data_IF_158084444134
#
_entry.id   IF_158084444134
#
_cell.length_a   1.000
_cell.length_b   1.000
_cell.length_c   1.000
_cell.angle_alpha   90.00
_cell.angle_beta   90.00
_cell.angle_gamma   90.00
#
_symmetry.space_group_name_H-M   'P 1'
#
loop_
_entity.id
_entity.type
_entity.pdbx_description
1 polymer ?
#
# COMPACT_ATOMS: atom_id res chain seq x y z
N UNK A 1 23.08 7.50 4.94
CA UNK A 1 22.36 6.58 5.91
C UNK A 1 20.81 6.07 5.53
N UNK A 2 19.99 6.56 5.17
CA UNK A 2 18.82 6.14 4.44
C UNK A 2 18.71 5.33 3.46
N UNK A 3 20.12 5.23 2.72
CA UNK A 3 19.86 4.73 1.52
C UNK A 3 20.28 2.61 1.96
N UNK A 4 20.87 3.03 3.16
CA UNK A 4 21.72 1.47 4.03
C UNK A 4 20.68 0.93 4.78
N UNK A 5 19.69 1.47 5.31
CA UNK A 5 18.10 1.28 6.19
C UNK A 5 16.78 1.10 4.92
N UNK A 6 17.17 1.29 3.86
CA UNK A 6 16.39 1.15 2.97
C UNK A 6 16.64 -0.14 2.06
N UNK A 7 17.65 -0.01 1.65
CA UNK A 7 18.51 -1.47 1.35
C UNK A 7 18.16 -2.64 2.41
N UNK A 8 18.63 -2.43 3.28
CA UNK A 8 18.43 -3.45 4.56
C UNK A 8 16.72 -4.23 4.85
N UNK A 9 15.64 -3.01 4.68
CA UNK A 9 14.85 -3.77 4.43
C UNK A 9 14.05 -4.16 3.07
N UNK A 10 14.26 -3.84 2.24
CA UNK A 10 14.33 -3.99 0.67
C UNK A 10 14.62 -5.64 0.69
N UNK A 11 15.72 -5.64 1.23
CA UNK A 11 16.27 -7.32 1.34
C UNK A 11 16.01 -7.74 2.39
N UNK A 12 14.96 -7.31 3.41
CA UNK A 12 13.90 -8.49 4.35
C UNK A 12 12.34 -8.34 3.77
N UNK A 13 11.64 -7.75 3.26
CA UNK A 13 10.21 -7.36 2.53
C UNK A 13 10.87 -9.39 1.32
N UNK A 14 11.91 -8.42 0.21
CA UNK A 14 12.26 -9.43 -0.55
C UNK A 14 12.53 -10.74 -0.10
N UNK A 15 13.37 -11.09 0.66
CA UNK A 15 13.60 -12.59 1.71
C UNK A 15 12.14 -13.30 2.09
N UNK A 16 11.72 -12.22 2.72
CA UNK A 16 9.76 -12.89 3.32
C UNK A 16 9.02 -12.78 2.16
N UNK A 17 9.18 -11.93 0.92
CA UNK A 17 8.17 -12.68 -0.33
C UNK A 17 8.39 -14.07 -0.86
N UNK A 18 9.91 -14.20 -1.07
CA UNK A 18 10.44 -15.61 -1.79
C UNK A 18 9.61 -16.95 -0.65
N UNK A 19 9.84 -16.47 0.27
CA UNK A 19 9.44 -17.51 1.74
C UNK A 19 7.52 -17.96 1.48
N UNK A 20 7.38 -16.84 1.28
CA UNK A 20 5.34 -17.02 1.82
C UNK A 20 4.97 -16.90 -0.03
N UNK A 21 5.19 -16.92 -0.99
CA UNK A 21 5.06 -16.71 -2.55
C UNK A 21 4.69 -18.23 -3.05
N UNK A 22 5.56 -18.53 -2.05
CA UNK A 22 5.79 -20.58 -2.89
C UNK A 22 4.52 -21.31 -2.47
N UNK A 23 3.94 -20.53 -0.65
CA UNK A 23 2.97 -21.29 -0.48
C UNK A 23 1.63 -20.81 -0.86
N UNK A 24 1.35 -19.82 -2.19
CA UNK A 24 0.22 -18.99 -2.84
C UNK A 24 -0.40 -18.34 -1.50
N UNK A 25 0.07 -17.78 -0.72
CA UNK A 25 -0.87 -17.18 0.09
C UNK A 25 -1.94 -16.33 -0.42
N UNK A 26 -3.10 -16.19 0.94
CA UNK A 26 -4.41 -15.14 0.55
C UNK A 26 -3.62 -13.40 0.74
N UNK A 27 -4.22 -12.79 0.34
CA UNK A 27 -4.36 -11.42 0.60
C UNK A 27 -3.49 -10.93 1.94
N UNK A 28 -4.86 -11.81 3.23
CA UNK A 28 -5.06 -11.36 3.90
C UNK A 28 -3.50 -12.07 5.08
N UNK A 29 -2.88 -13.27 4.26
CA UNK A 29 -1.58 -13.90 4.98
C UNK A 29 -0.60 -12.90 4.52
N UNK A 30 -0.48 -12.61 3.06
CA UNK A 30 0.62 -11.30 2.61
C UNK A 30 0.58 -10.19 3.10
N UNK A 31 -0.25 -9.17 3.49
CA UNK A 31 -0.97 -8.38 4.53
C UNK A 31 -0.15 -8.45 5.82
N UNK A 32 -0.56 -9.86 6.38
CA UNK A 32 0.02 -10.17 7.50
C UNK A 32 1.66 -10.00 8.00
N UNK A 33 2.35 -10.71 6.86
CA UNK A 33 3.57 -10.89 6.40
C UNK A 33 3.74 -9.42 6.51
N UNK A 34 4.00 -8.73 5.40
CA UNK A 34 4.59 -7.23 5.11
C UNK A 34 4.81 -6.66 5.78
N UNK A 35 2.68 -6.40 6.24
CA UNK A 35 2.86 -4.83 7.18
C UNK A 35 3.84 -4.52 8.56
N UNK A 36 4.45 -5.58 9.03
CA UNK A 36 5.28 -5.53 10.22
C UNK A 36 6.43 -5.48 9.89
N UNK A 37 7.32 -5.58 8.74
CA UNK A 37 8.51 -5.17 8.30
C UNK A 37 8.28 -3.64 7.79
N UNK A 38 7.14 -3.26 7.30
CA UNK A 38 6.81 -1.88 6.67
C UNK A 38 6.86 -0.92 8.00
N UNK A 39 5.99 -1.46 9.28
CA UNK A 39 6.30 -0.70 10.23
C UNK A 39 7.80 -0.50 10.92
N UNK A 40 7.89 -1.49 11.33
CA UNK A 40 9.73 -1.20 11.53
C UNK A 40 10.29 -0.52 10.74
N UNK A 41 10.05 -0.31 9.29
CA UNK A 41 10.93 0.31 8.28
C UNK A 41 10.40 1.90 8.77
N UNK A 42 9.11 2.31 8.59
CA UNK A 42 8.70 3.42 9.00
C UNK A 42 9.37 4.05 10.53
N UNK A 43 9.30 3.13 11.37
CA UNK A 43 9.85 3.61 13.19
C UNK A 43 11.22 4.16 12.72
N UNK A 44 11.99 3.11 12.14
CA UNK A 44 13.25 3.66 11.84
C UNK A 44 13.49 4.88 11.45
N UNK A 45 13.03 5.04 10.70
CA UNK A 45 12.83 6.69 9.71
C UNK A 45 12.17 7.70 10.15
N UNK A 46 11.40 7.51 11.55
CA UNK A 46 10.66 8.35 12.61
C UNK A 46 9.29 8.77 11.28
N UNK A 47 8.91 8.14 10.66
CA UNK A 47 7.88 8.50 9.90
C UNK A 47 6.30 7.67 10.97
N UNK A 48 6.00 8.25 11.57
CA UNK A 48 4.96 7.94 12.65
C UNK A 48 3.56 7.70 11.28
N UNK A 49 3.44 6.07 11.74
CA UNK A 49 2.29 5.20 10.86
C UNK A 49 0.95 5.72 11.47
N UNK A 50 0.40 6.71 11.25
CA UNK A 50 -0.76 6.83 12.03
C UNK A 50 -1.62 5.89 11.01
N UNK A 51 -1.57 4.61 11.58
CA UNK A 51 -2.85 3.95 11.71
C UNK A 51 -4.08 4.34 12.28
N UNK A 52 -4.55 5.17 11.39
CA UNK A 52 -5.81 5.24 11.39
C UNK A 52 -6.66 4.15 11.00
N UNK A 53 -7.14 3.36 11.40
CA UNK A 53 -7.82 2.37 11.50
C UNK A 53 -9.09 2.53 11.47
N UNK A 54 -9.98 4.08 11.12
CA UNK A 54 -11.12 4.16 11.47
C UNK A 54 -10.96 5.03 9.72
N UNK A 55 -10.93 4.70 8.49
CA UNK A 55 -11.67 5.31 7.42
C UNK A 55 -12.59 4.20 6.95
N UNK A 56 -13.88 3.90 7.08
CA UNK A 56 -14.94 3.31 7.20
C UNK A 56 -15.47 4.54 5.92
N UNK A 57 -14.45 4.44 4.70
CA UNK A 57 -15.59 4.97 3.46
C UNK A 57 -16.68 3.83 3.16
N UNK A 58 -17.34 4.47 2.84
CA UNK A 58 -18.70 3.98 1.75
C UNK A 58 -18.31 3.17 0.85
N UNK A 59 -17.27 3.00 0.77
CA UNK A 59 -16.38 2.13 -0.42
C UNK A 59 -15.49 1.04 -0.07
N UNK A 60 -15.54 0.67 1.31
CA UNK A 60 -14.52 -0.31 1.76
C UNK A 60 -13.60 0.42 2.77
N UNK A 61 -12.81 -0.38 3.39
CA UNK A 61 -11.81 -0.35 4.56
C UNK A 61 -10.38 -0.57 3.95
N UNK A 62 -9.44 0.58 3.54
CA UNK A 62 -8.16 0.32 3.22
C UNK A 62 -7.43 -0.94 4.21
N UNK A 63 -6.30 -1.42 3.66
CA UNK A 63 -5.69 -2.05 4.61
C UNK A 63 -4.69 -0.98 5.72
N UNK A 64 -4.33 -0.30 4.74
CA UNK A 64 -2.78 0.21 5.46
C UNK A 64 -2.56 1.72 5.34
N UNK A 65 -2.63 2.85 5.66
CA UNK A 65 -2.28 4.11 5.40
C UNK A 65 -0.74 4.60 5.92
N UNK A 66 0.23 4.87 5.81
CA UNK A 66 1.13 5.69 6.08
C UNK A 66 1.63 7.05 5.82
N UNK A 67 0.61 7.92 6.75
CA UNK A 67 0.66 9.18 6.93
C UNK A 67 -0.45 9.93 5.23
N UNK A 68 0.50 9.84 4.21
CA UNK A 68 -0.47 10.26 2.89
C UNK A 68 -0.01 9.36 2.20
N UNK A 69 0.29 8.07 2.26
CA UNK A 69 0.21 6.69 1.34
C UNK A 69 -0.67 6.02 1.83
N UNK A 70 -1.75 5.41 0.91
CA UNK A 70 -2.93 4.81 0.80
C UNK A 70 -1.73 2.89 0.21
N UNK A 71 -1.63 2.16 0.73
CA UNK A 71 -1.44 1.25 0.71
C UNK A 71 -2.13 -0.22 0.95
N UNK A 72 -2.84 -0.54 -0.87
CA UNK A 72 -3.58 -1.52 -0.45
C UNK A 72 -3.08 -2.88 -1.37
N UNK A 73 -3.25 -4.08 -0.45
CA UNK A 73 -2.74 -5.42 -1.11
C UNK A 73 -3.86 -6.08 -1.74
N UNK A 74 -3.27 -7.19 -2.31
CA UNK A 74 -4.12 -7.84 -3.58
C UNK A 74 -3.70 -9.23 -3.26
N UNK A 75 -4.54 -10.49 -3.70
CA UNK A 75 -3.97 -11.84 -3.37
C UNK A 75 -2.86 -11.88 -4.72
N UNK A 76 -1.78 -12.51 -4.69
CA UNK A 76 -0.74 -12.93 -5.28
C UNK A 76 -1.23 -13.46 -6.91
N UNK A 77 -0.32 -12.81 -7.67
CA UNK A 77 -0.67 -12.47 -8.67
C UNK A 77 -2.18 -12.59 -9.95
N UNK A 78 -2.65 -11.50 -8.92
CA UNK A 78 -4.31 -11.05 -9.59
C UNK A 78 -4.11 -10.24 -10.10
N UNK A 79 -3.05 -8.72 -9.84
CA UNK A 79 -2.93 -7.78 -10.83
C UNK A 79 -2.00 -8.31 -12.02
N UNK A 80 -1.62 -9.62 -12.65
CA UNK A 80 -1.84 -10.20 -13.98
C UNK A 80 -2.97 -9.73 -15.09
N UNK A 81 -3.95 -9.61 -14.11
CA UNK A 81 -5.45 -9.53 -14.97
C UNK A 81 -6.01 -7.82 -14.62
N UNK A 82 -5.73 -8.00 -16.74
CA UNK A 82 -6.49 -6.60 -16.79
C UNK A 82 -7.57 -5.61 -15.75
N UNK A 83 -8.99 -6.47 -15.75
CA UNK A 83 -9.68 -6.26 -14.99
C UNK A 83 -9.40 -6.10 -13.27
N UNK A 84 -8.70 -7.23 -12.76
CA UNK A 84 -8.33 -6.88 -11.64
C UNK A 84 -7.51 -5.28 -10.90
N UNK A 85 -6.35 -5.82 -12.04
CA UNK A 85 -5.34 -4.32 -11.75
C UNK A 85 -6.51 -2.94 -11.19
N UNK A 86 -7.62 -2.91 -12.88
CA UNK A 86 -8.15 -1.64 -13.00
C UNK A 86 -9.22 -1.52 -11.94
N UNK A 87 -9.91 -2.29 -11.35
CA UNK A 87 -10.56 -2.42 -10.33
C UNK A 87 -9.72 -2.29 -9.21
N UNK A 88 -8.38 -2.83 -8.52
CA UNK A 88 -7.66 -2.21 -7.69
C UNK A 88 -6.87 -1.32 -7.97
N UNK A 89 -6.86 -0.60 -8.78
CA UNK A 89 -6.71 1.17 -9.46
C UNK A 89 -7.94 1.92 -8.91
N UNK A 90 -9.61 1.62 -9.22
CA UNK A 90 -10.33 2.75 -8.81
C UNK A 90 -10.30 2.61 -7.60
N UNK A 91 -10.31 1.29 -6.66
CA UNK A 91 -10.18 0.94 -5.24
C UNK A 91 -9.37 2.41 -4.24
N UNK A 92 -8.23 2.51 -4.65
CA UNK A 92 -6.71 3.38 -4.44
C UNK A 92 -7.81 4.66 -4.69
N UNK A 93 -7.81 5.08 -5.86
CA UNK A 93 -8.37 6.47 -6.30
C UNK A 93 -9.54 6.80 -5.56
N UNK A 94 -10.35 5.57 -5.46
CA UNK A 94 -11.76 6.00 -3.87
C UNK A 94 -11.10 6.38 -2.88
N UNK A 95 -9.95 5.89 -2.28
CA UNK A 95 -9.25 5.71 -0.73
C UNK A 95 -8.75 7.56 -0.95
N UNK A 96 -7.80 7.83 -1.94
CA UNK A 96 -7.56 9.02 -1.76
C UNK A 96 -8.29 9.71 -2.33
N UNK A 97 -8.99 9.95 -3.11
CA UNK A 97 -10.24 11.01 -2.94
C UNK A 97 -11.37 11.23 -1.45
N UNK A 98 -11.40 10.41 -0.91
CA UNK A 98 -12.14 10.43 0.39
C UNK A 98 -11.30 10.83 1.65
N UNK A 99 -10.17 10.20 1.32
CA UNK A 99 -8.89 11.03 2.63
C UNK A 99 -9.09 12.38 2.02
N UNK A 100 -8.27 12.59 1.02
CA UNK A 100 -8.68 14.53 0.80
C UNK A 100 -9.64 15.30 0.99
N UNK A 101 -10.83 14.57 1.00
CA UNK A 101 -12.12 15.31 1.33
C UNK A 101 -12.16 15.55 2.98
N UNK A 102 -12.10 14.36 3.32
CA UNK A 102 -12.10 14.49 4.64
C UNK A 102 -11.13 15.23 5.73
N UNK A 103 -10.03 15.13 5.53
CA UNK A 103 -8.87 15.23 6.03
C UNK A 103 -8.17 17.13 5.30
N UNK A 104 -8.96 17.54 4.36
CA UNK A 104 -8.69 18.77 4.41
C UNK A 104 -7.29 18.71 3.08
N UNK A 105 -6.51 17.80 3.03
CA UNK A 105 -5.19 17.41 2.06
C UNK A 105 -5.61 17.47 0.56
N UNK A 106 -4.97 18.18 -0.19
CA UNK A 106 -4.87 18.25 -1.54
C UNK A 106 -4.42 16.98 -2.14
N UNK A 107 -5.57 16.69 -2.90
CA UNK A 107 -5.37 15.16 -3.71
C UNK A 107 -3.58 14.89 -4.14
N UNK A 108 -3.06 16.26 -4.75
CA UNK A 108 -1.61 15.93 -5.20
C UNK A 108 -0.33 15.45 -4.19
N UNK A 109 -1.33 16.04 -2.96
CA UNK A 109 -0.28 15.67 -1.91
C UNK A 109 -0.22 13.96 -1.10
N UNK A 110 -1.32 13.14 -1.59
CA UNK A 110 -1.34 11.73 -1.21
C UNK A 110 -1.06 10.95 -2.43
N UNK A 111 -0.53 9.76 -2.46
CA UNK A 111 -0.74 8.85 -3.39
C UNK A 111 -1.42 7.66 -2.91
N UNK A 112 -1.20 6.42 -3.63
CA UNK A 112 -1.93 5.23 -3.49
C UNK A 112 -0.49 4.09 -4.28
N UNK A 113 -0.56 2.62 -3.75
CA UNK A 113 0.31 1.85 -3.83
C UNK A 113 -0.78 0.44 -3.94
N UNK A 114 -1.00 -0.61 -4.72
CA UNK A 114 -1.67 -1.52 -5.11
C UNK A 114 -0.11 -2.54 -4.92
N UNK A 115 -0.34 -3.35 -4.20
CA UNK A 115 0.92 -4.21 -4.30
C UNK A 115 0.20 -5.74 -3.68
N UNK A 116 0.39 -6.96 -4.93
CA UNK A 116 0.28 -8.46 -5.03
C UNK A 116 1.36 -9.40 -4.47
N UNK A 117 2.75 -8.69 -4.18
CA UNK A 117 3.87 -9.80 -3.82
C UNK A 117 4.46 -9.96 -4.60
N UNK A 118 3.86 -9.62 -6.50
CA UNK A 118 4.58 -9.71 -7.61
C UNK A 118 4.50 -8.61 -8.19
N UNK A 119 3.58 -7.55 -8.33
CA UNK A 119 3.61 -6.18 -8.41
C UNK A 119 3.25 -5.48 -8.06
N UNK A 120 3.84 -4.20 -8.37
CA UNK A 120 3.55 -2.66 -7.47
C UNK A 120 3.56 -1.86 -8.62
N UNK A 121 1.81 -0.76 -7.98
CA UNK A 121 1.03 -0.12 -8.95
C UNK A 121 1.13 0.97 -8.16
N UNK A 122 1.93 2.44 -8.78
CA UNK A 122 1.84 3.55 -8.18
C UNK A 122 0.83 4.48 -8.91
N UNK A 123 -0.13 4.99 -7.60
CA UNK A 123 -1.07 5.77 -8.47
C UNK A 123 -1.47 7.02 -7.32
N UNK A 124 -0.62 8.02 -8.12
CA UNK A 124 -1.00 9.60 -7.91
C UNK A 124 -1.83 10.53 -8.65
N UNK A 125 -2.13 11.39 -8.35
CA UNK A 125 -2.91 12.62 -8.83
C UNK A 125 -1.74 13.55 -9.16
N UNK A 126 -2.31 14.14 -10.26
CA UNK A 126 -0.67 15.21 -11.49
C UNK A 126 -1.62 15.88 -11.79
N UNK A 127 -1.63 17.76 -11.96
CA UNK A 127 -1.99 18.78 -12.66
C UNK A 127 -3.71 18.08 -12.92
N UNK A 128 -4.43 17.67 -12.28
CA UNK A 128 -6.12 17.60 -12.55
C UNK A 128 -5.92 15.80 -13.08
N UNK A 129 -5.22 15.20 -13.21
CA UNK A 129 -5.01 13.88 -13.74
C UNK A 129 -4.75 12.66 -12.94
N UNK A 130 -5.22 11.71 -12.97
CA UNK A 130 -4.54 10.34 -12.59
C UNK A 130 -3.54 9.51 -13.02
#
# INVERSE_FOLDING_TARGET
MNDKIIKSYSEAIYNCLQQLLSSSPTEAELRLAIDPLLGKFCAVLGITSQVRAEYTLTTGRADTVFNRIVLEYKRPGVLKNDKAMQEAIKQVKGYITGLAKKGGHKLERLAGVVFDGYFIIFVRYIRGQW
#
